data_IF_157707023752
#
_entry.id   IF_157707023752
#
_cell.length_a   1.000
_cell.length_b   1.000
_cell.length_c   1.000
_cell.angle_alpha   90.00
_cell.angle_beta   90.00
_cell.angle_gamma   90.00
#
_symmetry.space_group_name_H-M   'P 1'
#
loop_
_entity.id
_entity.type
_entity.pdbx_description
1 polymer ?
#
# COMPACT_ATOMS: atom_id res chain seq x y z
N UNK A 1 2.91 11.50 -23.25
CA UNK A 1 2.63 12.51 -22.04
C UNK A 1 2.58 11.55 -21.08
N UNK A 2 3.41 10.81 -20.37
CA UNK A 2 2.84 10.24 -18.90
C UNK A 2 2.02 11.39 -18.07
N UNK A 3 0.91 10.13 -17.61
CA UNK A 3 0.20 10.99 -16.31
C UNK A 3 0.67 11.82 -15.35
N UNK A 4 1.92 11.52 -14.78
CA UNK A 4 2.63 12.46 -13.87
C UNK A 4 3.36 13.62 -15.02
N UNK A 5 3.68 13.70 -15.75
CA UNK A 5 4.17 14.77 -17.05
C UNK A 5 2.78 15.93 -17.14
N UNK A 6 1.42 15.29 -17.14
CA UNK A 6 0.50 15.86 -17.33
C UNK A 6 -0.26 16.45 -15.88
N UNK A 7 0.01 16.02 -14.79
CA UNK A 7 0.18 16.27 -13.08
C UNK A 7 1.17 17.70 -12.88
N UNK A 8 2.40 17.51 -13.52
CA UNK A 8 2.62 18.48 -13.15
C UNK A 8 3.22 19.89 -13.67
N UNK A 9 2.81 19.52 -15.23
CA UNK A 9 2.61 20.78 -15.79
C UNK A 9 1.15 21.83 -15.64
N UNK A 10 0.39 21.00 -15.19
CA UNK A 10 -1.27 21.50 -14.98
C UNK A 10 -0.66 22.00 -13.61
N UNK A 11 -0.32 21.76 -12.39
CA UNK A 11 0.47 21.67 -11.55
C UNK A 11 0.88 23.25 -11.52
N UNK A 12 1.85 23.67 -11.78
CA UNK A 12 3.14 24.67 -12.66
C UNK A 12 1.98 25.98 -13.36
N UNK A 13 0.75 25.28 -13.87
CA UNK A 13 0.34 26.72 -14.82
C UNK A 13 -0.86 27.01 -13.85
N UNK A 14 -1.23 26.34 -12.62
CA UNK A 14 -2.20 26.68 -11.77
C UNK A 14 -1.60 27.53 -10.44
N UNK A 15 -0.11 27.46 -10.59
CA UNK A 15 0.57 28.19 -9.64
C UNK A 15 0.69 27.57 -8.58
N UNK A 16 0.74 26.30 -8.29
CA UNK A 16 0.15 25.05 -7.00
C UNK A 16 1.93 25.13 -6.40
N UNK A 17 1.56 25.23 -5.16
CA UNK A 17 2.64 25.52 -4.32
C UNK A 17 3.12 24.72 -3.79
N UNK A 18 2.08 23.69 -3.59
CA UNK A 18 2.21 22.72 -2.60
C UNK A 18 2.92 20.87 -3.33
N UNK A 19 3.97 20.22 -3.23
CA UNK A 19 3.95 19.25 -3.59
C UNK A 19 2.95 18.32 -3.60
N UNK A 20 3.19 18.14 -5.16
CA UNK A 20 1.88 16.60 -5.99
C UNK A 20 2.35 15.78 -6.57
N UNK A 21 2.04 14.81 -5.85
CA UNK A 21 3.01 13.58 -6.12
C UNK A 21 1.93 12.26 -6.71
N UNK A 22 1.80 11.82 -7.66
CA UNK A 22 0.76 10.73 -7.97
C UNK A 22 1.21 9.88 -6.88
N UNK A 23 0.09 8.93 -6.83
CA UNK A 23 0.06 7.64 -5.73
C UNK A 23 -0.35 6.49 -6.89
N UNK A 24 0.21 5.03 -6.60
CA UNK A 24 -0.43 3.80 -7.27
C UNK A 24 -1.16 3.45 -6.08
N UNK A 25 -2.57 3.69 -6.22
CA UNK A 25 -3.23 2.69 -5.63
C UNK A 25 -4.00 0.86 -5.99
N UNK A 26 -3.56 0.58 -4.35
CA UNK A 26 -4.23 -0.96 -4.81
C UNK A 26 -3.26 -1.96 -5.42
N UNK A 27 -1.60 -1.63 -5.45
CA UNK A 27 -0.48 -2.53 -5.83
C UNK A 27 -0.37 -3.36 -5.58
N UNK A 28 -1.34 -4.17 -5.61
CA UNK A 28 -1.05 -6.37 -5.50
C UNK A 28 -1.74 -7.25 -6.49
N UNK A 29 -1.68 -8.59 -6.38
CA UNK A 29 -2.38 -9.07 -6.44
C UNK A 29 -3.63 -9.41 -6.60
N UNK A 30 -4.56 -10.14 -7.87
CA UNK A 30 -6.08 -9.82 -8.08
C UNK A 30 -6.91 -8.57 -7.79
N UNK A 31 -6.04 -7.16 -7.33
CA UNK A 31 -6.92 -6.38 -7.17
C UNK A 31 -7.13 -5.36 -8.71
N UNK A 32 -7.30 -6.01 -9.97
CA UNK A 32 -7.47 -5.86 -11.19
C UNK A 32 -8.19 -6.68 -11.85
N UNK A 33 -9.04 -6.48 -12.59
CA UNK A 33 -9.68 -7.47 -13.43
C UNK A 33 -8.46 -8.03 -14.41
N UNK A 34 -7.36 -7.66 -14.81
CA UNK A 34 -6.57 -8.62 -15.90
C UNK A 34 -5.74 -9.37 -14.79
N UNK A 35 -5.88 -9.39 -13.73
CA UNK A 35 -5.61 -10.38 -12.82
C UNK A 35 -6.09 -11.69 -12.39
N UNK A 36 -7.78 -11.49 -12.54
CA UNK A 36 -8.50 -12.35 -12.93
C UNK A 36 -8.22 -13.70 -13.57
N UNK A 37 -8.82 -14.89 -12.76
CA UNK A 37 -8.01 -16.27 -13.52
C UNK A 37 -6.75 -16.34 -13.51
N UNK A 38 -5.72 -15.51 -12.92
CA UNK A 38 -4.27 -15.94 -12.88
C UNK A 38 -4.28 -16.97 -11.34
N UNK A 39 -2.89 -18.05 -11.21
CA UNK A 39 -2.64 -18.83 -10.00
C UNK A 39 -1.52 -17.41 -9.51
N UNK A 40 -1.22 -17.30 -8.24
CA UNK A 40 -0.73 -16.42 -7.29
C UNK A 40 0.77 -15.87 -8.00
N UNK A 41 1.21 -16.87 -8.50
CA UNK A 41 2.82 -16.47 -9.25
C UNK A 41 2.91 -16.04 -10.25
N UNK A 42 1.78 -15.76 -10.95
CA UNK A 42 1.41 -14.68 -12.06
C UNK A 42 0.73 -13.89 -11.62
N UNK A 43 -0.39 -13.63 -10.99
CA UNK A 43 -0.66 -12.34 -10.00
C UNK A 43 0.43 -11.35 -9.84
N UNK A 44 1.25 -12.00 -8.71
CA UNK A 44 2.39 -11.23 -8.52
C UNK A 44 3.49 -10.94 -8.98
N UNK A 45 3.85 -11.62 -10.21
CA UNK A 45 4.45 -10.88 -11.40
C UNK A 45 3.63 -9.99 -12.00
N UNK A 46 1.89 -10.26 -12.57
CA UNK A 46 2.10 -9.14 -13.30
C UNK A 46 1.96 -7.85 -12.29
N UNK A 47 1.24 -8.04 -10.62
CA UNK A 47 1.74 -6.50 -9.33
C UNK A 47 2.83 -6.23 -9.71
N UNK A 48 4.29 -6.89 -9.75
CA UNK A 48 5.47 -6.39 -9.55
C UNK A 48 5.90 -5.59 -11.11
N UNK A 49 4.61 -5.98 -12.08
CA UNK A 49 4.94 -5.60 -12.72
C UNK A 49 4.32 -3.71 -13.20
N UNK A 50 3.75 -3.80 -12.56
CA UNK A 50 2.51 -3.03 -12.53
C UNK A 50 3.25 -1.78 -11.71
N UNK A 51 3.92 -2.40 -10.33
CA UNK A 51 4.93 -1.48 -9.54
C UNK A 51 6.34 -0.68 -10.16
N UNK A 52 6.91 -2.10 -10.98
CA UNK A 52 7.90 -1.50 -12.04
C UNK A 52 7.60 -0.13 -13.07
N UNK A 53 6.17 0.07 -13.14
CA UNK A 53 5.58 0.88 -14.57
C UNK A 53 5.34 2.11 -14.37
N UNK A 54 4.59 2.17 -12.71
CA UNK A 54 4.35 3.51 -11.84
C UNK A 54 5.79 3.78 -11.30
N UNK A 55 6.93 2.98 -10.84
CA UNK A 55 7.86 3.80 -10.83
C UNK A 55 8.69 4.51 -11.84
N UNK A 56 8.97 3.53 -12.74
CA UNK A 56 9.30 4.69 -13.97
C UNK A 56 9.15 5.35 -14.73
N UNK A 57 7.14 5.66 -14.15
CA UNK A 57 6.59 6.75 -14.31
C UNK A 57 6.78 8.07 -13.89
N UNK A 58 7.75 8.01 -12.62
CA UNK A 58 7.66 8.62 -11.41
C UNK A 58 6.65 9.17 -10.41
N UNK A 59 6.18 7.90 -10.15
CA UNK A 59 4.91 7.88 -8.95
C UNK A 59 5.69 8.20 -7.44
N UNK A 60 5.45 8.77 -7.02
CA UNK A 60 5.84 9.07 -5.59
C UNK A 60 5.62 8.54 -4.31
N UNK A 61 4.26 7.83 -4.56
CA UNK A 61 3.30 6.60 -3.30
C UNK A 61 3.21 5.57 -3.98
N UNK A 62 3.32 4.33 -3.33
CA UNK A 62 3.09 3.11 -3.74
C UNK A 62 2.33 2.38 -2.93
N UNK A 63 1.12 2.10 -3.16
CA UNK A 63 0.44 1.35 -2.25
C UNK A 63 0.40 -0.03 -2.27
N UNK A 64 0.68 -0.52 -1.41
CA UNK A 64 0.76 -2.59 -1.84
C UNK A 64 -0.08 -2.77 -0.96
N UNK A 65 -0.72 -3.21 -1.56
CA UNK A 65 -2.14 -4.29 -1.00
C UNK A 65 -1.55 -5.83 -1.57
N UNK A 66 -1.77 -6.78 -0.54
CA UNK A 66 -1.21 -7.99 -0.71
C UNK A 66 -2.33 -9.23 -0.18
N UNK A 67 -3.84 -8.68 -0.08
CA UNK A 67 -4.70 -8.66 0.43
C UNK A 67 -5.43 -9.72 -0.16
N UNK A 68 -5.42 -8.94 -1.54
CA UNK A 68 -6.21 -9.99 -2.62
C UNK A 68 -6.10 -10.90 -2.67
N UNK A 69 -7.20 -12.12 -3.69
CA UNK A 69 -7.28 -13.40 -3.45
C UNK A 69 -8.30 -13.75 -4.96
N UNK A 70 -8.21 -14.90 -5.48
CA UNK A 70 -9.32 -15.13 -6.41
C UNK A 70 -10.52 -15.34 -6.21
N UNK A 71 -10.93 -15.50 -5.19
CA UNK A 71 -12.25 -15.53 -4.14
C UNK A 71 -13.08 -14.89 -3.49
N UNK A 72 -11.78 -13.94 -3.16
CA UNK A 72 -12.24 -12.57 -2.70
C UNK A 72 -12.58 -13.34 -0.58
N UNK A 73 -11.71 -14.27 -0.38
CA UNK A 73 -11.22 -14.84 0.34
C UNK A 73 -10.25 -14.09 1.32
N UNK A 74 -10.73 -14.29 3.10
CA UNK A 74 -9.65 -13.53 3.46
C UNK A 74 -7.79 -14.15 3.34
N UNK A 75 -7.03 -13.44 3.02
CA UNK A 75 -6.03 -14.11 3.03
C UNK A 75 -4.91 -13.88 4.51
N UNK A 76 -4.54 -15.02 4.81
CA UNK A 76 -3.75 -15.29 6.11
C UNK A 76 -3.06 -14.05 6.44
N UNK A 77 -3.09 -13.48 7.37
CA UNK A 77 -1.88 -12.26 8.18
C UNK A 77 -0.59 -12.49 7.61
N UNK A 78 0.01 -13.78 7.80
CA UNK A 78 1.58 -14.32 7.56
C UNK A 78 1.83 -14.08 6.44
N UNK A 79 0.88 -14.51 5.20
CA UNK A 79 0.98 -14.80 3.84
C UNK A 79 0.96 -12.99 3.14
N UNK A 80 -0.09 -12.30 3.96
CA UNK A 80 -0.19 -11.23 3.72
C UNK A 80 1.16 -9.83 3.98
N UNK A 81 1.92 -10.20 4.77
CA UNK A 81 3.31 -9.67 5.32
C UNK A 81 4.17 -10.54 4.22
N UNK A 82 4.19 -11.09 4.10
CA UNK A 82 5.65 -12.49 3.14
C UNK A 82 4.91 -11.77 1.84
N UNK A 83 3.97 -11.80 1.21
CA UNK A 83 3.68 -11.23 -0.05
C UNK A 83 4.29 -9.48 -0.35
N UNK A 84 3.67 -9.01 0.95
CA UNK A 84 3.89 -7.66 0.69
C UNK A 84 5.41 -7.42 1.11
N UNK A 85 6.29 -7.93 1.99
CA UNK A 85 7.75 -7.63 1.60
C UNK A 85 7.75 -8.31 0.61
N UNK A 86 7.89 -9.01 -0.23
CA UNK A 86 8.33 -9.38 -1.45
C UNK A 86 8.22 -8.58 -2.63
N UNK A 87 6.65 -7.92 -2.70
CA UNK A 87 6.23 -6.45 -3.69
C UNK A 87 7.29 -4.92 -3.32
N UNK A 88 7.96 -4.83 -1.63
CA UNK A 88 8.46 -4.05 -1.31
C UNK A 88 10.44 -4.32 -1.45
N UNK A 89 10.60 -5.63 -1.48
CA UNK A 89 11.97 -6.17 -2.23
C UNK A 89 12.38 -5.68 -3.40
N UNK A 90 10.98 -6.21 -4.58
CA UNK A 90 11.06 -6.17 -5.76
C UNK A 90 11.04 -4.35 -6.10
N UNK A 91 10.01 -3.18 -5.66
CA UNK A 91 10.34 -2.09 -6.00
C UNK A 91 11.46 -1.48 -5.31
N UNK A 92 12.07 -1.97 -4.52
CA UNK A 92 13.41 -0.96 -4.38
C UNK A 92 14.66 -1.86 -4.47
N UNK A 93 14.78 -3.04 -5.25
CA UNK A 93 14.93 -3.27 -6.44
C UNK A 93 15.19 -3.15 -7.52
N UNK A 94 14.25 -2.69 -8.08
CA UNK A 94 14.15 -2.28 -9.62
C UNK A 94 14.35 -0.58 -9.60
N UNK A 95 13.98 0.48 -8.46
CA UNK A 95 14.13 1.76 -8.48
C UNK A 95 15.91 1.70 -8.25
N UNK A 96 16.14 0.97 -7.33
CA UNK A 96 18.11 1.12 -6.95
C UNK A 96 18.45 0.76 -8.53
N UNK A 97 18.44 -0.25 -9.03
CA UNK A 97 18.83 -0.91 -10.29
C UNK A 97 18.69 0.09 -11.91
N UNK A 98 17.35 1.01 -11.53
CA UNK A 98 17.32 2.04 -12.43
C UNK A 98 17.74 3.58 -12.12
N UNK A 99 18.57 3.48 -10.69
CA UNK A 99 18.37 4.59 -10.06
C UNK A 99 17.55 5.53 -10.05
N UNK A 100 16.72 5.45 -9.42
CA UNK A 100 15.09 6.35 -9.39
C UNK A 100 15.16 6.77 -7.68
N UNK A 101 14.84 8.13 -7.60
CA UNK A 101 14.66 8.68 -6.31
C UNK A 101 13.54 7.74 -5.49
N UNK A 102 14.03 8.09 -3.86
CA UNK A 102 13.04 7.26 -3.19
C UNK A 102 12.24 7.70 -3.59
N UNK A 103 10.74 6.95 -2.82
CA UNK A 103 9.42 6.85 -3.17
C UNK A 103 8.90 5.99 -1.52
N UNK A 104 7.50 6.68 -1.55
CA UNK A 104 7.44 6.48 -0.19
C UNK A 104 6.08 5.20 -0.45
N UNK A 105 6.13 4.50 0.54
CA UNK A 105 5.14 3.32 0.44
C UNK A 105 4.08 3.45 1.70
N UNK A 106 3.11 2.83 1.60
CA UNK A 106 1.92 2.74 1.90
C UNK A 106 1.41 1.25 2.09
N UNK A 107 0.64 0.64 2.87
CA UNK A 107 0.67 -0.70 3.13
C UNK A 107 -0.82 -1.14 3.23
N UNK A 108 -1.42 -1.78 2.88
CA UNK A 108 -2.80 -2.19 3.05
C UNK A 108 -2.89 -3.53 4.07
N UNK A 109 -3.96 -3.08 5.12
CA UNK A 109 -4.54 -4.54 5.73
C UNK A 109 -5.70 -4.75 5.70
N UNK A 110 -6.20 -4.46 3.97
CA UNK A 110 -7.84 -4.31 4.23
C UNK A 110 -8.59 -5.78 4.56
N UNK A 111 -9.71 -5.92 5.15
CA UNK A 111 -10.20 -6.90 5.16
C UNK A 111 -11.41 -7.16 3.88
N UNK A 112 -11.88 -8.01 2.90
CA UNK A 112 -12.08 -7.41 1.47
C UNK A 112 -13.85 -7.55 2.16
N UNK A 113 -14.10 -7.97 3.57
CA UNK A 113 -15.27 -7.98 3.82
C UNK A 113 -15.87 -6.91 4.65
N UNK A 114 -15.39 -5.83 4.46
CA UNK A 114 -15.92 -4.47 5.11
C UNK A 114 -15.77 -4.95 6.98
N UNK A 115 -16.01 -3.55 7.21
CA UNK A 115 -15.28 -3.82 8.94
C UNK A 115 -14.67 -2.50 9.72
N UNK A 116 -14.73 -2.66 11.27
CA UNK A 116 -13.90 -2.12 11.68
C UNK A 116 -12.08 -3.12 11.82
N UNK A 117 -11.38 -2.39 11.69
CA UNK A 117 -9.69 -3.05 11.85
C UNK A 117 -9.97 -3.90 13.06
N UNK A 118 -9.70 -5.31 13.50
CA UNK A 118 -8.97 -5.64 14.55
C UNK A 118 -7.98 -4.72 15.19
N UNK A 119 -7.54 -4.30 16.47
CA UNK A 119 -6.58 -4.01 16.71
C UNK A 119 -5.45 -4.86 17.38
N UNK A 120 -5.66 -5.99 17.71
CA UNK A 120 -4.93 -6.65 17.78
C UNK A 120 -4.34 -7.23 16.38
N UNK A 121 -5.26 -7.82 15.39
CA UNK A 121 -4.72 -8.58 14.11
C UNK A 121 -3.81 -7.27 13.55
N UNK A 122 -3.89 -5.57 13.59
CA UNK A 122 -3.25 -4.86 13.28
C UNK A 122 -2.18 -4.66 13.86
N UNK A 123 -1.92 -4.85 15.00
CA UNK A 123 -0.58 -4.81 15.77
C UNK A 123 0.19 -5.71 15.07
N UNK A 124 -0.31 -7.50 15.28
CA UNK A 124 0.42 -8.12 14.71
C UNK A 124 1.24 -7.94 13.24
N UNK A 125 0.57 -7.64 12.14
CA UNK A 125 0.59 -6.89 11.44
C UNK A 125 1.76 -7.01 11.56
N UNK A 126 1.65 -5.12 11.83
CA UNK A 126 3.11 -4.30 11.71
C UNK A 126 4.24 -4.95 12.61
N UNK A 127 3.95 -5.52 13.50
CA UNK A 127 5.12 -6.18 14.04
C UNK A 127 5.72 -7.27 13.20
N UNK A 128 4.87 -8.17 12.51
CA UNK A 128 5.39 -9.24 11.69
C UNK A 128 5.93 -8.17 10.60
N UNK A 129 5.64 -7.36 10.00
CA UNK A 129 6.34 -6.63 8.47
C UNK A 129 7.43 -5.97 9.23
N UNK A 130 7.78 -5.12 10.62
CA UNK A 130 8.84 -4.50 11.01
C UNK A 130 9.91 -5.38 10.94
N UNK A 131 9.68 -6.58 11.65
CA UNK A 131 10.74 -7.80 12.06
C UNK A 131 10.94 -8.10 10.10
N UNK A 132 10.23 -8.87 9.77
CA UNK A 132 10.48 -8.38 7.90
C UNK A 132 10.96 -7.50 7.58
N UNK A 133 11.48 -6.43 7.81
CA UNK A 133 11.92 -5.50 6.90
C UNK A 133 13.48 -5.51 6.99
N UNK A 134 13.79 -5.75 8.64
CA UNK A 134 15.05 -5.86 9.59
C UNK A 134 15.66 -6.85 9.25
N UNK A 135 14.98 -8.23 8.82
CA UNK A 135 15.67 -9.37 8.04
C UNK A 135 15.91 -9.17 6.57
N UNK A 136 15.32 -8.64 5.93
CA UNK A 136 15.75 -8.45 4.23
C UNK A 136 16.56 -7.17 4.25
N UNK A 137 16.73 -6.16 5.45
CA UNK A 137 17.90 -4.91 5.14
C UNK A 137 16.84 -4.13 4.53
N UNK A 138 15.62 -3.92 4.52
CA UNK A 138 14.38 -3.18 3.61
C UNK A 138 14.38 -2.09 4.86
N UNK A 139 14.79 -1.03 5.93
CA UNK A 139 14.53 -0.61 6.97
C UNK A 139 14.38 1.16 6.04
N UNK A 140 14.78 1.41 4.84
CA UNK A 140 14.91 2.28 4.74
C UNK A 140 13.45 2.54 3.44
N UNK A 141 12.47 1.35 3.47
CA UNK A 141 11.33 1.11 3.10
C UNK A 141 10.71 0.88 3.70
N UNK A 142 10.63 1.39 4.75
CA UNK A 142 9.53 1.55 6.16
C UNK A 142 8.08 1.68 5.50
N UNK A 143 7.03 1.73 4.99
CA UNK A 143 5.54 2.49 4.96
C UNK A 143 5.75 3.70 6.03
N UNK A 144 5.20 4.52 5.26
CA UNK A 144 4.83 6.30 5.90
C UNK A 144 3.35 5.66 6.10
N UNK A 145 2.71 5.34 5.53
CA UNK A 145 1.51 4.72 5.95
C UNK A 145 0.85 3.34 5.84
N UNK A 146 -0.36 3.18 6.80
CA UNK A 146 -0.73 1.70 6.78
C UNK A 146 -2.51 2.57 6.72
N UNK A 147 -2.85 2.04 5.97
CA UNK A 147 -4.45 1.79 5.49
C UNK A 147 -4.98 0.86 7.13
N UNK A 148 -5.96 1.45 7.45
CA UNK A 148 -6.48 0.87 8.68
C UNK A 148 -8.42 1.48 8.22
N UNK A 149 -9.20 0.25 8.54
CA UNK A 149 -10.71 0.36 8.23
C UNK A 149 -11.04 0.99 9.70
N UNK A 150 -11.66 2.19 9.62
CA UNK A 150 -11.96 2.91 10.53
C UNK A 150 -13.71 3.32 10.74
N UNK A 151 -14.24 3.05 9.97
CA UNK A 151 -15.76 2.79 9.43
C UNK A 151 -16.13 4.05 8.73
N UNK A 152 -15.31 4.15 6.96
CA UNK A 152 -15.36 5.52 6.41
C UNK A 152 -16.03 4.37 5.16
N UNK A 153 -16.67 3.60 5.14
CA UNK A 153 -16.87 2.72 4.18
C UNK A 153 -18.14 3.66 3.61
N UNK A 154 -18.19 3.79 2.86
CA UNK A 154 -19.55 4.71 2.28
C UNK A 154 -20.55 4.45 2.39
N UNK A 155 -20.94 3.37 2.66
CA UNK A 155 -22.23 2.10 2.22
C UNK A 155 -23.03 1.95 3.47
N UNK A 156 -22.35 1.86 4.61
CA UNK A 156 -23.16 1.05 5.79
C UNK A 156 -22.44 1.52 7.41
N UNK A 157 -20.96 2.06 7.46
CA UNK A 157 -20.63 2.38 8.24
C UNK A 157 -20.23 3.75 8.62
N UNK A 158 -20.66 4.07 10.21
CA UNK A 158 -20.12 5.23 10.51
C UNK A 158 -18.63 5.39 11.04
N UNK A 159 -17.97 6.11 10.76
CA UNK A 159 -16.33 6.55 11.31
C UNK A 159 -16.59 6.52 13.13
N UNK A 160 -15.62 5.63 13.36
CA UNK A 160 -15.35 5.13 14.38
C UNK A 160 -14.24 6.43 15.18
N UNK A 161 -14.50 7.62 15.72
CA UNK A 161 -13.08 8.29 16.18
C UNK A 161 -12.30 7.83 17.43
N UNK A 162 -12.83 6.39 17.84
CA UNK A 162 -12.12 6.25 19.35
C UNK A 162 -11.27 5.36 18.55
N UNK A 163 -11.62 4.55 17.66
CA UNK A 163 -10.65 3.27 16.81
C UNK A 163 -9.49 4.00 15.69
N UNK A 164 -9.93 4.97 15.24
CA UNK A 164 -8.90 5.56 14.61
C UNK A 164 -8.32 6.45 15.53
N UNK A 165 -8.24 6.91 16.28
CA UNK A 165 -7.30 7.65 17.35
C UNK A 165 -6.27 6.10 18.29
N UNK A 166 -6.65 4.82 18.09
CA UNK A 166 -6.18 3.63 18.70
C UNK A 166 -5.50 3.36 17.79
N UNK A 167 -5.72 2.81 16.47
CA UNK A 167 -4.48 2.73 15.36
C UNK A 167 -3.98 3.37 15.21
N UNK A 168 -4.40 4.65 15.21
CA UNK A 168 -2.88 6.05 14.86
C UNK A 168 -2.11 5.88 15.88
N UNK A 169 -2.69 5.85 17.19
CA UNK A 169 -1.51 5.67 18.42
C UNK A 169 -0.63 4.07 18.15
N UNK A 170 -0.85 3.33 17.75
CA UNK A 170 -0.09 2.00 17.02
C UNK A 170 0.53 2.45 16.29
N UNK A 171 -0.14 2.67 15.00
CA UNK A 171 1.02 2.82 13.83
C UNK A 171 1.96 4.21 14.42
N UNK A 172 1.54 5.11 14.77
CA UNK A 172 3.00 6.25 15.20
C UNK A 172 4.12 5.46 15.86
N UNK A 173 4.05 4.38 16.32
CA UNK A 173 4.42 3.52 17.68
C UNK A 173 5.78 2.57 16.60
N UNK A 174 5.13 1.93 15.31
CA UNK A 174 6.18 1.63 14.40
C UNK A 174 6.26 2.99 13.22
N UNK A 175 6.37 4.25 13.47
CA UNK A 175 6.62 5.51 12.51
C UNK A 175 5.93 5.46 10.98
N UNK A 176 4.35 4.97 11.85
CA UNK A 176 3.27 5.55 10.11
C UNK A 176 2.44 6.11 10.83
N UNK A 177 1.96 6.26 9.99
CA UNK A 177 0.67 7.28 10.05
C UNK A 177 -0.74 6.18 9.13
N UNK A 178 -1.87 6.22 9.59
CA UNK A 178 -3.03 5.26 9.50
C UNK A 178 -3.86 6.37 8.86
N UNK A 179 -3.91 5.73 7.27
CA UNK A 179 -5.05 6.14 6.49
C UNK A 179 -6.33 5.46 6.75
N UNK A 180 -7.18 6.09 6.43
CA UNK A 180 -8.66 5.36 6.05
C UNK A 180 -9.15 5.41 4.89
N UNK A 181 -9.55 4.40 4.68
CA UNK A 181 -10.24 3.94 3.09
C UNK A 181 -11.90 5.25 2.92
N UNK A 182 -12.05 5.12 1.74
CA UNK A 182 -13.30 5.46 1.26
C UNK A 182 -13.68 6.78 2.25
N UNK A 183 -12.64 7.97 2.45
CA UNK A 183 -12.95 9.18 3.31
C UNK A 183 -13.48 10.30 2.02
#
# INVERSE_FOLDING_TARGET
>A
MALVEVIEAEAAALGATVPIGPCLDHGGPWLTAAHAGLELDAAMDAARGSISAALDAGYALLHLDATGSPGQEAVPPAEVVARTLDLLAHAEAHRTARRLPPVAYEVGTEEITGGLTDEVAFVQFLTALHAGFRARGLAQAAPCFVVGQVGTLLTTDRFDAAKARALTARAKAFGALVKGHDT
#
